data_IF_593065500332
#
_entry.id   IF_593065500332
#
_cell.length_a   1.000
_cell.length_b   1.000
_cell.length_c   1.000
_cell.angle_alpha   90.00
_cell.angle_beta   90.00
_cell.angle_gamma   90.00
#
_symmetry.space_group_name_H-M   'P 1'
#
loop_
_entity.id
_entity.type
_entity.pdbx_description
1 polymer ?
#
# COMPACT_ATOMS: atom_id res chain seq x y z
N UNK A 1 5.97 18.69 -12.34
CA UNK A 1 6.90 17.22 -12.04
C UNK A 1 6.39 16.27 -12.49
N UNK A 2 7.89 16.05 -13.61
CA UNK A 2 6.99 14.54 -13.85
C UNK A 2 7.52 13.32 -12.98
N UNK A 3 7.28 12.32 -11.73
CA UNK A 3 6.96 11.61 -10.83
C UNK A 3 7.40 10.07 -11.21
N UNK A 4 7.68 9.13 -11.12
CA UNK A 4 7.31 7.90 -11.23
C UNK A 4 7.70 7.32 -9.42
N UNK A 5 6.16 6.60 -8.75
CA UNK A 5 6.25 6.35 -7.78
C UNK A 5 7.15 5.54 -7.42
N UNK A 6 7.52 4.41 -8.18
CA UNK A 6 8.50 3.24 -8.26
C UNK A 6 10.02 3.76 -8.40
N UNK A 7 10.28 4.95 -8.71
CA UNK A 7 11.41 5.56 -8.94
C UNK A 7 11.98 7.04 -8.14
N UNK A 8 10.84 7.62 -8.14
CA UNK A 8 11.13 8.67 -7.82
C UNK A 8 10.56 8.65 -5.95
N UNK A 9 9.71 7.76 -5.41
CA UNK A 9 9.36 7.65 -4.25
C UNK A 9 10.70 8.15 -3.15
N UNK A 10 11.83 7.70 -3.17
CA UNK A 10 12.92 7.41 -1.81
C UNK A 10 13.75 8.96 -1.98
N UNK A 11 13.74 9.53 -3.11
CA UNK A 11 14.23 11.33 -2.99
C UNK A 11 12.79 12.07 -2.55
N UNK A 12 11.69 11.72 -2.88
CA UNK A 12 10.37 12.57 -2.54
C UNK A 12 10.55 12.40 -0.95
N UNK A 13 10.51 11.49 -0.15
CA UNK A 13 10.10 10.93 1.04
C UNK A 13 11.26 11.85 1.87
N UNK A 14 12.62 11.37 1.40
CA UNK A 14 13.90 11.70 1.97
C UNK A 14 14.37 13.56 1.92
N UNK A 15 13.16 13.81 0.81
CA UNK A 15 13.29 15.55 0.95
C UNK A 15 12.39 16.13 1.81
N UNK A 16 11.31 15.39 2.03
CA UNK A 16 10.14 15.73 3.28
C UNK A 16 10.52 16.32 4.84
N UNK A 17 10.69 17.10 5.29
CA UNK A 17 11.04 17.27 6.24
C UNK A 17 10.51 16.42 7.82
N UNK A 18 9.05 15.97 7.53
CA UNK A 18 7.90 15.68 8.28
C UNK A 18 8.35 14.22 7.94
N UNK A 19 7.38 13.18 9.03
CA UNK A 19 6.95 11.75 9.30
C UNK A 19 5.92 11.21 7.89
N UNK A 20 6.51 10.38 7.40
CA UNK A 20 5.60 9.39 6.43
C UNK A 20 4.19 8.76 7.27
N UNK A 21 3.57 9.20 7.41
CA UNK A 21 2.48 8.24 8.35
C UNK A 21 1.20 8.00 7.75
N UNK A 22 1.11 8.20 5.76
CA UNK A 22 -0.09 7.58 5.53
C UNK A 22 0.68 7.14 4.00
N UNK A 23 0.80 5.85 3.40
CA UNK A 23 1.01 5.70 2.31
C UNK A 23 -0.46 4.81 1.55
N UNK A 24 -1.37 5.85 0.39
CA UNK A 24 -2.25 5.15 -0.08
C UNK A 24 -2.11 4.38 -1.37
N UNK A 25 -2.13 3.36 -1.79
CA UNK A 25 -2.27 3.17 -2.98
C UNK A 25 -3.67 2.49 -4.11
N UNK A 26 -3.80 3.66 -4.52
CA UNK A 26 -5.38 3.42 -5.23
C UNK A 26 -5.64 2.96 -6.68
N UNK A 27 -6.38 1.82 -6.74
CA UNK A 27 -7.07 1.87 -8.31
C UNK A 27 -5.60 1.85 -9.25
N UNK A 28 -4.62 0.71 -8.82
CA UNK A 28 -3.06 1.03 -9.99
C UNK A 28 -3.61 0.17 -11.15
N UNK A 29 -2.93 0.66 -12.33
CA UNK A 29 -3.23 -0.55 -13.59
C UNK A 29 -2.87 -2.16 -13.12
N UNK A 30 -4.09 -3.13 -13.56
CA UNK A 30 -3.94 -4.07 -13.26
C UNK A 30 -2.98 -5.04 -13.42
N UNK A 31 -2.48 -4.69 -14.73
CA UNK A 31 -1.43 -5.50 -16.32
C UNK A 31 -1.98 -6.95 -16.08
N UNK A 32 -3.17 -7.58 -16.40
CA UNK A 32 -4.09 -9.08 -16.34
C UNK A 32 -3.30 -9.83 -16.57
N UNK A 33 -2.16 -9.40 -17.89
CA UNK A 33 -1.43 -10.37 -18.55
C UNK A 33 -0.01 -10.54 -17.48
N UNK A 34 0.15 -11.90 -17.37
CA UNK A 34 1.10 -12.65 -16.49
C UNK A 34 2.46 -12.04 -16.56
N UNK A 35 3.12 -11.70 -18.23
CA UNK A 35 4.01 -11.16 -18.71
C UNK A 35 4.16 -9.88 -18.29
N UNK A 36 3.19 -8.93 -17.98
CA UNK A 36 2.71 -7.75 -17.75
C UNK A 36 3.21 -7.53 -15.92
N UNK A 37 3.27 -8.38 -15.40
CA UNK A 37 3.12 -7.86 -13.37
C UNK A 37 4.11 -7.54 -12.91
N UNK A 38 5.05 -7.80 -14.01
CA UNK A 38 6.39 -6.59 -13.97
C UNK A 38 6.56 -5.48 -13.78
N UNK A 39 5.46 -4.97 -14.46
CA UNK A 39 5.00 -3.43 -14.87
C UNK A 39 3.75 -3.08 -13.33
N UNK A 40 3.62 -3.78 -12.84
CA UNK A 40 2.55 -3.05 -11.78
C UNK A 40 2.96 -2.41 -11.03
N UNK A 41 2.56 -1.38 -10.26
CA UNK A 41 2.98 -0.04 -9.19
C UNK A 41 3.88 -0.85 -8.14
N UNK A 42 3.64 -1.68 -7.33
CA UNK A 42 3.84 -2.27 -6.58
C UNK A 42 4.72 -3.34 -6.62
N UNK A 43 5.93 -3.12 -6.69
CA UNK A 43 7.60 -3.50 -7.00
C UNK A 43 8.09 -3.71 -5.58
N UNK A 44 8.40 -4.34 -5.22
CA UNK A 44 9.44 -5.26 -4.24
C UNK A 44 10.34 -3.64 -3.61
N UNK A 45 10.99 -2.87 -4.92
CA UNK A 45 11.70 -1.46 -4.49
C UNK A 45 10.71 -0.41 -3.95
N UNK A 46 9.55 -0.71 -4.31
CA UNK A 46 8.86 0.50 -3.42
C UNK A 46 8.24 0.04 -2.16
N UNK A 47 8.13 -1.40 -1.94
CA UNK A 47 7.45 -1.74 -0.78
C UNK A 47 8.57 -1.81 -0.02
N UNK A 48 9.88 -1.58 0.02
CA UNK A 48 11.29 -1.85 1.06
C UNK A 48 10.93 -0.19 1.13
N UNK A 49 11.22 0.42 0.07
CA UNK A 49 10.84 2.34 0.10
C UNK A 49 10.12 2.55 1.57
N UNK A 50 8.59 2.06 1.28
CA UNK A 50 7.89 2.71 2.11
C UNK A 50 7.92 1.92 3.57
N UNK A 51 8.48 0.63 3.45
CA UNK A 51 8.85 -0.12 4.92
C UNK A 51 9.75 0.71 5.83
N UNK A 52 11.11 0.81 5.16
CA UNK A 52 11.96 1.75 5.83
C UNK A 52 11.40 3.60 5.82
N UNK A 53 10.42 3.95 5.20
CA UNK A 53 10.36 4.90 5.57
C UNK A 53 9.43 5.76 5.95
N UNK A 54 8.23 4.80 6.49
CA UNK A 54 7.03 5.14 7.47
C UNK A 54 7.59 5.17 8.97
N UNK A 55 6.46 5.89 9.03
CA UNK A 55 7.30 6.28 11.03
C UNK A 55 6.31 5.24 11.85
N UNK A 56 6.96 5.00 12.75
CA UNK A 56 6.06 4.04 13.80
C UNK A 56 4.49 4.44 14.12
N UNK A 57 3.44 3.58 13.92
CA UNK A 57 2.00 3.77 13.78
C UNK A 57 1.65 4.30 12.20
N UNK A 58 2.24 4.64 11.64
CA UNK A 58 2.40 4.72 10.10
C UNK A 58 1.22 3.76 9.50
N UNK A 59 0.42 4.16 8.36
CA UNK A 59 -0.53 2.99 7.85
C UNK A 59 -0.23 3.52 6.09
N UNK A 60 -0.62 2.12 5.98
CA UNK A 60 -0.17 1.62 4.62
C UNK A 60 -1.89 1.66 4.28
N UNK A 61 -2.45 1.96 3.14
CA UNK A 61 -4.15 1.64 2.91
C UNK A 61 -3.95 1.27 1.42
N UNK A 62 -4.10 0.05 0.97
CA UNK A 62 -4.11 -0.90 -0.43
C UNK A 62 -5.97 -0.48 -1.18
N UNK A 63 -6.13 -0.09 -2.28
CA UNK A 63 -7.25 -0.26 -2.53
C UNK A 63 -6.93 -0.34 -4.22
N UNK A 64 -7.91 -1.30 -4.89
CA UNK A 64 -8.41 -1.76 -6.12
C UNK A 64 -9.89 -2.30 -6.55
N UNK A 65 -10.34 -1.87 -7.63
CA UNK A 65 -11.73 -2.79 -8.13
C UNK A 65 -11.07 -3.82 -8.64
N UNK A 66 -9.83 -4.35 -8.68
CA UNK A 66 -9.51 -5.71 -9.29
C UNK A 66 -9.17 -6.26 -7.77
N UNK A 67 -9.67 -7.69 -7.48
CA UNK A 67 -9.36 -8.40 -6.22
C UNK A 67 -7.87 -9.01 -6.17
N UNK A 68 -7.93 -9.52 -7.94
CA UNK A 68 -6.04 -10.02 -8.13
C UNK A 68 -5.31 -9.15 -8.03
N UNK A 69 -5.17 -7.81 -7.76
CA UNK A 69 -4.52 -6.60 -7.74
C UNK A 69 -4.57 -6.25 -6.32
N UNK A 70 -6.00 -6.01 -5.78
CA UNK A 70 -5.96 -6.02 -4.25
C UNK A 70 -5.07 -6.82 -3.40
N UNK A 71 -5.22 -8.02 -4.05
CA UNK A 71 -4.38 -8.78 -3.20
C UNK A 71 -2.87 -9.32 -3.25
N UNK A 72 -2.62 -9.15 -4.57
CA UNK A 72 -1.31 -8.92 -4.35
C UNK A 72 -0.63 -7.70 -4.13
N UNK A 73 -1.72 -6.85 -3.92
CA UNK A 73 -0.55 -5.42 -3.18
C UNK A 73 -0.55 -5.74 -1.82
N UNK A 74 -1.70 -6.54 -1.37
CA UNK A 74 -1.65 -6.95 0.24
C UNK A 74 -0.78 -7.48 0.39
N UNK A 75 -0.14 -9.03 -0.32
CA UNK A 75 0.58 -10.07 -0.23
C UNK A 75 1.91 -9.65 0.13
N UNK A 76 2.43 -8.45 -0.95
CA UNK A 76 3.82 -8.02 -0.66
C UNK A 76 4.25 -7.15 0.53
N UNK A 77 3.09 -6.55 1.48
CA UNK A 77 3.48 -6.46 2.56
C UNK A 77 3.07 -7.19 3.75
N UNK A 78 2.28 -8.22 3.58
CA UNK A 78 2.12 -9.78 4.24
C UNK A 78 3.29 -9.97 4.58
N UNK A 79 4.23 -9.88 3.68
CA UNK A 79 5.88 -10.61 3.17
C UNK A 79 6.99 -9.80 4.47
N UNK A 80 6.33 -8.74 5.04
CA UNK A 80 7.12 -7.76 6.25
C UNK A 80 6.25 -7.91 7.40
N UNK A 81 5.75 -9.46 8.09
CA UNK A 81 4.97 -9.36 8.73
C UNK A 81 5.82 -9.37 10.35
N UNK A 82 6.96 -8.62 10.51
CA UNK A 82 7.62 -8.07 11.41
C UNK A 82 7.86 -6.54 11.47
N UNK A 83 7.33 -5.68 10.54
CA UNK A 83 6.96 -4.48 10.54
C UNK A 83 5.45 -4.34 10.77
N UNK A 84 4.70 -4.78 9.50
CA UNK A 84 3.20 -4.63 9.60
C UNK A 84 2.89 -5.40 10.24
N UNK A 85 1.10 -4.94 10.75
CA UNK A 85 0.32 -5.88 11.05
C UNK A 85 -1.17 -5.33 10.61
N UNK A 86 -1.67 -6.23 10.13
CA UNK A 86 -2.92 -6.03 9.44
C UNK A 86 -4.28 -5.15 10.54
N UNK A 87 -5.05 -4.18 9.57
CA UNK A 87 -5.13 -2.95 10.87
C UNK A 87 -6.68 -3.47 11.63
N UNK A 88 -7.14 -4.54 11.36
CA UNK A 88 -8.25 -5.21 11.95
C UNK A 88 -7.82 -6.12 13.39
N UNK A 89 -7.16 -6.19 13.36
CA UNK A 89 -5.91 -6.44 14.11
C UNK A 89 -5.69 -5.36 15.61
N UNK A 90 -5.32 -4.16 15.06
CA UNK A 90 -5.10 -3.33 15.92
C UNK A 90 -6.16 -2.60 16.04
N UNK A 91 -7.21 -2.25 15.17
CA UNK A 91 -8.48 -1.84 15.58
C UNK A 91 -9.69 -2.49 15.03
N UNK A 92 -10.21 -2.89 16.32
CA UNK A 92 -11.33 -3.72 16.50
C UNK A 92 -12.80 -2.93 16.15
N UNK A 93 -12.69 -1.76 15.97
CA UNK A 93 -13.76 -1.60 15.78
C UNK A 93 -14.18 -1.17 14.11
N UNK A 94 -12.86 -0.92 13.67
CA UNK A 94 -12.43 -1.48 12.04
C UNK A 94 -13.70 -2.53 11.31
N UNK A 95 -14.84 -1.86 10.60
CA UNK A 95 -15.42 -3.09 9.91
C UNK A 95 -14.74 -3.65 8.84
N UNK A 96 -14.29 -4.88 8.67
CA UNK A 96 -14.21 -5.71 8.12
C UNK A 96 -14.84 -6.67 7.56
N UNK A 97 -14.79 -7.28 6.30
CA UNK A 97 -15.07 -8.52 6.30
C UNK A 97 -14.41 -9.80 6.77
N UNK A 98 -14.69 -11.04 6.28
CA UNK A 98 -13.84 -12.53 6.77
C UNK A 98 -12.37 -12.42 6.48
N UNK A 99 -12.04 -11.73 5.59
CA UNK A 99 -10.73 -11.87 4.96
C UNK A 99 -9.88 -10.74 4.96
N UNK A 100 -10.40 -10.22 6.12
CA UNK A 100 -10.05 -8.27 6.75
C UNK A 100 -9.81 -7.26 5.68
N UNK A 101 -10.53 -7.66 4.87
CA UNK A 101 -11.07 -6.18 3.57
C UNK A 101 -11.85 -5.39 4.58
N UNK A 102 -11.23 -3.74 4.62
CA UNK A 102 -12.88 -2.53 4.67
C UNK A 102 -13.92 -3.11 3.83
N UNK A 103 -14.90 -3.00 4.75
CA UNK A 103 -16.43 -2.29 4.50
C UNK A 103 -16.50 -1.24 3.75
N UNK A 104 -15.71 -0.37 4.31
CA UNK A 104 -15.89 1.02 4.42
C UNK A 104 -14.44 1.86 3.59
N UNK A 105 -14.55 2.97 2.88
CA UNK A 105 -13.37 3.54 2.44
C UNK A 105 -12.65 4.38 3.79
N UNK A 106 -11.87 4.03 4.40
CA UNK A 106 -11.40 5.22 5.62
C UNK A 106 -11.52 6.19 4.74
N UNK A 107 -10.96 6.82 3.74
CA UNK A 107 -10.17 8.24 2.83
C UNK A 107 -12.17 8.71 3.02
N UNK A 108 -12.85 7.88 3.16
CA UNK A 108 -14.17 9.11 2.69
C UNK A 108 -14.32 9.22 1.19
N UNK A 109 -15.76 9.54 0.81
CA UNK A 109 -16.46 9.88 -0.72
C UNK A 109 -15.95 11.09 -0.60
N UNK A 110 -15.87 11.72 -1.54
CA UNK A 110 -15.47 13.04 -1.81
C UNK A 110 -16.46 13.23 -3.24
#
# INVERSE_FOLDING_TARGET
>A
MFANATVSFEQIVSSYPGPLSLVSILCPDPHFKKRHHKRRVLQTPLVDSITKNLCLGGRVLVQSDVLDVATDMRERFDGYSDVFEHADRIDKDLQCDNEGWLLDNPMGIR
#
